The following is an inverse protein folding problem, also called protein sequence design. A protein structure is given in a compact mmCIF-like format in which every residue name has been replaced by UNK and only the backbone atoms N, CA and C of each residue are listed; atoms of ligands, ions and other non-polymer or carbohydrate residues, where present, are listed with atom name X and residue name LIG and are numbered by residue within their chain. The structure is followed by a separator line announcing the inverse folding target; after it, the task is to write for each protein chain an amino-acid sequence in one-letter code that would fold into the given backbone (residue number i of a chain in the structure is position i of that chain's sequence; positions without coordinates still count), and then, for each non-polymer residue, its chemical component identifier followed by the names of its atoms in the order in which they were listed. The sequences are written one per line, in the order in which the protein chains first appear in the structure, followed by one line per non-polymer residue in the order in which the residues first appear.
data_IF_844821277205
#
_entry.id   IF_844821277205
#
_cell.length_a   1.000
_cell.length_b   1.000
_cell.length_c   1.000
_cell.angle_alpha   90.00
_cell.angle_beta   90.00
_cell.angle_gamma   90.00
#
_symmetry.space_group_name_H-M   'P 1'
#
loop_
_entity.id
_entity.type
_entity.pdbx_description
1 polymer ?
#
# COMPACT_ATOMS: atom_id res chain seq x y z
N UNK A 1 -18.19 8.02 -9.48
CA UNK A 1 -16.53 7.61 -9.76
C UNK A 1 -17.09 6.05 -9.50
N UNK A 2 -17.05 5.23 -11.34
CA UNK A 2 -17.43 3.97 -11.29
C UNK A 2 -16.89 3.09 -10.48
N UNK A 3 -17.20 1.69 -10.00
CA UNK A 3 -16.72 0.81 -8.92
C UNK A 3 -15.12 0.38 -9.38
N UNK A 4 -15.13 0.04 -11.02
CA UNK A 4 -14.30 -0.19 -11.29
C UNK A 4 -13.00 0.47 -11.86
N UNK A 5 -12.92 2.02 -11.30
CA UNK A 5 -11.86 2.91 -10.86
C UNK A 5 -11.09 2.64 -10.09
N UNK A 6 -12.05 2.74 -8.79
CA UNK A 6 -11.88 3.22 -7.27
C UNK A 6 -10.69 1.36 -7.24
N UNK A 7 -11.32 0.28 -7.92
CA UNK A 7 -10.58 -1.24 -7.55
C UNK A 7 -8.85 -0.65 -8.20
N UNK A 8 -8.83 -0.18 -9.47
CA UNK A 8 -7.59 -0.17 -10.20
C UNK A 8 -6.97 1.08 -9.43
N UNK A 9 -6.89 1.86 -9.09
CA UNK A 9 -6.48 2.71 -8.12
C UNK A 9 -5.68 2.14 -6.45
N UNK A 10 -6.66 1.45 -5.88
CA UNK A 10 -6.03 0.11 -5.07
C UNK A 10 -5.01 -0.54 -5.13
N UNK A 11 -5.49 -1.10 -6.82
CA UNK A 11 -4.83 -2.41 -7.19
C UNK A 11 -3.03 -1.58 -7.51
N UNK A 12 -2.75 -0.35 -8.37
CA UNK A 12 -1.47 0.27 -8.37
C UNK A 12 -1.19 0.77 -7.07
N UNK A 13 -2.14 1.39 -6.07
CA UNK A 13 -1.40 1.85 -5.04
C UNK A 13 -0.43 0.11 -4.48
N UNK A 14 -0.54 -0.56 -4.24
CA UNK A 14 -0.47 -1.72 -3.44
C UNK A 14 0.42 -2.13 -4.02
N UNK A 15 0.78 -1.94 -5.58
CA UNK A 15 1.83 -2.40 -6.47
C UNK A 15 2.76 -1.85 -6.08
N UNK A 16 2.73 -0.26 -5.78
CA UNK A 16 3.89 0.92 -6.00
C UNK A 16 4.39 0.49 -4.44
N UNK A 17 3.83 0.02 -3.25
CA UNK A 17 4.25 0.20 -2.05
C UNK A 17 4.94 -1.17 -1.92
N UNK A 18 4.38 -2.61 -2.35
CA UNK A 18 5.35 -3.66 -2.69
C UNK A 18 6.39 -3.37 -2.79
N UNK A 19 6.57 -2.54 -4.35
CA UNK A 19 7.96 -2.41 -5.20
C UNK A 19 8.77 -1.41 -3.87
N UNK A 20 8.84 -0.57 -3.52
CA UNK A 20 9.35 0.18 -2.71
C UNK A 20 9.60 -0.46 -1.47
N UNK A 21 8.73 -1.49 -0.93
CA UNK A 21 9.41 -2.32 0.25
C UNK A 21 10.18 -3.32 -0.01
N UNK A 22 10.27 -3.73 -1.43
CA UNK A 22 11.17 -5.07 -2.02
C UNK A 22 12.58 -4.32 -2.26
N UNK A 23 12.76 -2.77 -2.47
CA UNK A 23 13.82 -2.17 -3.08
C UNK A 23 14.32 -1.93 -1.90
N UNK A 24 13.81 -1.30 -0.83
CA UNK A 24 14.30 -0.74 0.34
C UNK A 24 14.78 -1.61 1.18
N UNK A 25 14.06 -3.46 1.34
CA UNK A 25 14.92 -4.46 1.98
C UNK A 25 16.22 -4.75 1.02
N UNK A 26 16.30 -4.99 -0.23
CA UNK A 26 17.03 -5.21 -1.22
C UNK A 26 18.35 -4.46 -0.82
N UNK A 27 18.18 -3.15 -0.37
CA UNK A 27 19.36 -1.98 -0.17
C UNK A 27 20.13 -2.21 1.33
N UNK A 28 18.91 -2.72 2.37
CA UNK A 28 19.24 -3.35 3.48
C UNK A 28 19.96 -5.22 3.50
N UNK A 29 20.14 -5.37 2.50
CA UNK A 29 21.02 -6.59 2.56
C UNK A 29 22.09 -6.64 2.16
N UNK A 30 22.86 -5.08 1.72
CA UNK A 30 24.15 -4.86 1.50
C UNK A 30 24.84 -4.62 2.55
N UNK A 31 24.55 -4.23 3.79
CA UNK A 31 24.74 -3.92 5.12
C UNK A 31 25.48 -5.15 5.44
N UNK A 32 26.58 -4.96 5.95
CA UNK A 32 27.36 -6.16 6.69
C UNK A 32 26.50 -6.22 8.31
N UNK A 33 26.07 -7.43 8.07
CA UNK A 33 25.46 -8.37 9.73
C UNK A 33 23.80 -8.47 9.21
N UNK A 34 23.33 -8.08 7.70
CA UNK A 34 21.50 -7.82 7.31
C UNK A 34 21.72 -9.24 6.69
N UNK A 35 20.69 -10.11 7.65
CA UNK A 35 20.25 -11.13 6.98
C UNK A 35 19.26 -11.43 5.55
N UNK A 36 18.91 -12.22 4.87
CA UNK A 36 17.41 -12.01 4.13
C UNK A 36 16.52 -12.19 4.27
N UNK A 37 16.19 -12.38 5.39
CA UNK A 37 15.08 -11.81 6.31
C UNK A 37 14.88 -10.28 5.88
N UNK A 38 15.68 -9.32 6.21
CA UNK A 38 15.25 -7.93 6.09
C UNK A 38 14.68 -7.77 5.18
N UNK A 39 14.65 -8.62 3.70
CA UNK A 39 14.19 -8.43 2.01
C UNK A 39 12.92 -8.97 2.04
N UNK A 40 12.52 -9.69 2.86
CA UNK A 40 11.47 -10.61 3.25
C UNK A 40 10.34 -9.93 4.72
N UNK A 41 10.85 -8.99 4.76
CA UNK A 41 10.55 -7.83 6.13
C UNK A 41 10.32 -6.55 5.24
N UNK A 42 11.17 -6.74 4.68
CA UNK A 42 10.67 -4.80 3.99
C UNK A 42 9.57 -5.32 2.69
N UNK A 43 10.05 -6.04 2.34
CA UNK A 43 8.09 -6.47 1.24
C UNK A 43 7.19 -6.72 1.70
N UNK A 44 6.97 -7.54 3.56
CA UNK A 44 5.70 -7.82 4.05
C UNK A 44 5.82 -6.00 4.69
N UNK A 45 6.16 -5.51 5.42
CA UNK A 45 5.74 -4.10 5.65
C UNK A 45 5.04 -3.25 4.52
N UNK A 46 5.52 -3.49 3.17
CA UNK A 46 5.35 -2.64 1.94
C UNK A 46 4.03 -3.17 1.98
N UNK A 47 3.90 -4.36 1.65
CA UNK A 47 2.46 -4.87 1.53
C UNK A 47 1.43 -4.12 2.88
N UNK A 48 1.79 -4.82 3.94
CA UNK A 48 0.81 -3.94 4.98
C UNK A 48 0.52 -2.56 4.79
N UNK A 49 1.52 -1.64 4.63
CA UNK A 49 1.61 -0.19 4.01
C UNK A 49 0.21 0.27 3.12
N UNK A 50 0.80 -0.65 1.80
CA UNK A 50 -0.22 -0.66 0.73
C UNK A 50 -1.28 -0.72 1.09
N UNK A 51 -1.67 -2.18 2.13
CA UNK A 51 -2.90 -2.43 2.26
C UNK A 51 -3.62 -1.46 3.10
N UNK A 52 -2.97 -0.34 4.17
CA UNK A 52 -3.57 0.57 4.99
C UNK A 52 -3.89 1.76 4.01
N UNK A 53 -2.98 2.41 3.35
CA UNK A 53 -3.06 3.10 2.50
C UNK A 53 -4.64 3.08 1.86
N UNK A 54 -4.58 2.05 0.81
CA UNK A 54 -6.00 1.82 0.02
C UNK A 54 -7.09 1.97 1.25
N UNK A 55 -6.91 1.17 2.17
CA UNK A 55 -8.02 0.84 3.25
C UNK A 55 -8.37 2.21 3.60
N UNK A 56 -7.41 3.48 3.86
CA UNK A 56 -7.66 5.06 4.36
C UNK A 56 -8.02 5.71 3.31
N UNK A 57 -7.87 5.50 2.09
CA UNK A 57 -8.95 6.14 0.73
C UNK A 57 -9.91 5.77 0.29
N UNK A 58 -10.20 4.59 0.99
CA UNK A 58 -11.71 3.91 0.73
C UNK A 58 -12.41 4.18 1.91
N UNK A 59 -12.43 4.68 3.19
CA UNK A 59 -12.86 4.89 4.40
C UNK A 59 -12.94 6.79 3.86
N UNK A 60 -12.22 7.75 3.59
CA UNK A 60 -12.71 8.77 2.88
C UNK A 60 -13.50 9.07 1.52
N UNK A 61 -13.12 7.73 0.75
CA UNK A 61 -13.96 7.87 -0.60
C UNK A 61 -15.60 7.82 0.24
N UNK A 62 -15.86 6.64 1.13
CA UNK A 62 -17.14 6.52 1.77
C UNK A 62 -17.60 7.73 2.51
N UNK A 63 -17.03 8.18 3.35
CA UNK A 63 -17.31 9.77 3.89
C UNK A 63 -17.60 10.79 3.05
N UNK A 64 -16.57 10.77 1.61
CA UNK A 64 -17.27 11.75 0.96
C UNK A 64 -18.34 11.57 0.15
N UNK A 65 -19.09 10.33 0.20
CA UNK A 65 -20.28 9.76 -1.01
C UNK A 65 -21.55 10.22 0.56
N UNK A 66 -21.01 9.60 1.84
CA UNK A 66 -22.04 10.49 2.57
C UNK A 66 -22.56 11.43 2.72
N UNK A 67 -21.39 12.18 2.69
CA UNK A 67 -21.59 13.83 2.94
C UNK A 67 -22.35 14.32 1.44
N UNK A 68 -22.39 13.41 0.05
CA UNK A 68 -23.25 14.01 -1.00
C UNK A 68 -24.53 13.68 -0.52
N UNK A 69 -24.90 12.71 0.42
CA UNK A 69 -26.34 12.38 0.54
C UNK A 69 -27.48 12.97 1.69
N UNK A 70 -26.56 13.55 2.54
CA UNK A 70 -27.51 14.28 3.81
C UNK A 70 -27.36 15.68 3.55
N UNK A 71 -28.18 15.75 2.21
CA UNK A 71 -29.52 17.02 1.57
C UNK A 71 -30.95 16.29 1.63
#
# INVERSE_FOLDING_TARGET
MDSKGKINYIVVFSIVFAIIGFISGYFFTFFPGSNFILLFLGFFVGIVLGFFVSWFINLRDIDKEKRKYKI
#
